data_IF_032699583223
#
_entry.id   IF_032699583223
#
_cell.length_a   1.000
_cell.length_b   1.000
_cell.length_c   1.000
_cell.angle_alpha   90.00
_cell.angle_beta   90.00
_cell.angle_gamma   90.00
#
_symmetry.space_group_name_H-M   'P 1'
#
loop_
_entity.id
_entity.type
_entity.pdbx_description
1 polymer ?
#
# COMPACT_ATOMS: atom_id res chain seq x y z
N UNK A 1 -10.08 15.57 -14.07
CA UNK A 1 -10.54 14.73 -13.70
C UNK A 1 -11.48 14.65 -14.81
N UNK A 2 -11.86 13.94 -15.65
CA UNK A 2 -12.98 13.59 -17.14
C UNK A 2 -14.12 12.76 -16.23
N UNK A 3 -15.46 12.70 -16.77
CA UNK A 3 -16.80 11.69 -16.73
C UNK A 3 -16.13 10.58 -16.35
N UNK A 4 -15.64 10.33 -17.62
CA UNK A 4 -14.90 8.46 -17.78
C UNK A 4 -14.29 7.96 -16.58
N UNK A 5 -13.53 8.93 -15.59
CA UNK A 5 -12.14 8.77 -15.06
C UNK A 5 -12.76 8.63 -13.66
N UNK A 6 -14.20 9.67 -13.10
CA UNK A 6 -14.63 9.47 -12.41
C UNK A 6 -15.10 8.25 -11.82
N UNK A 7 -16.00 7.81 -13.33
CA UNK A 7 -16.97 6.19 -13.39
C UNK A 7 -16.17 5.14 -12.94
N UNK A 8 -14.93 4.95 -14.00
CA UNK A 8 -13.77 4.29 -13.62
C UNK A 8 -13.31 3.93 -12.40
N UNK A 9 -12.81 4.83 -11.47
CA UNK A 9 -12.37 4.67 -10.05
C UNK A 9 -13.41 4.54 -8.82
N UNK A 10 -14.69 4.36 -9.34
CA UNK A 10 -16.15 4.39 -8.40
C UNK A 10 -16.39 2.96 -8.82
N UNK A 11 -16.49 2.80 -10.25
CA UNK A 11 -16.37 1.27 -10.64
C UNK A 11 -14.74 0.33 -9.89
N UNK A 12 -13.77 0.65 -9.93
CA UNK A 12 -12.75 0.02 -9.28
C UNK A 12 -12.75 0.57 -7.37
N UNK A 13 -13.49 1.26 -6.92
CA UNK A 13 -13.43 1.24 -5.44
C UNK A 13 -14.63 0.35 -5.09
N UNK A 14 -15.87 0.08 -6.09
CA UNK A 14 -16.74 -0.60 -5.77
C UNK A 14 -16.48 -1.87 -5.72
N UNK A 15 -15.54 -2.83 -6.82
CA UNK A 15 -14.83 -3.73 -6.56
C UNK A 15 -13.56 -4.33 -5.71
N UNK A 16 -13.12 -3.47 -5.26
CA UNK A 16 -11.90 -3.23 -4.34
C UNK A 16 -12.65 -2.17 -3.02
N UNK A 17 -13.14 -3.41 -2.10
CA UNK A 17 -13.44 -2.25 -0.70
C UNK A 17 -12.40 -2.28 -0.31
N UNK A 18 -12.30 -1.37 1.08
CA UNK A 18 -11.76 -1.52 2.03
C UNK A 18 -11.69 -2.23 2.70
N UNK A 19 -10.39 -2.85 3.58
CA UNK A 19 -10.78 -4.20 4.52
C UNK A 19 -10.27 -3.43 6.23
N UNK A 20 -10.21 -4.73 7.01
CA UNK A 20 -10.20 -4.02 8.37
C UNK A 20 -8.49 -4.78 8.17
N UNK A 21 -8.16 -4.22 8.60
CA UNK A 21 -5.96 -4.53 8.83
C UNK A 21 -5.72 -6.18 9.63
N UNK A 22 -6.67 -6.58 10.11
CA UNK A 22 -6.79 -7.77 10.59
C UNK A 22 -6.46 -9.02 9.21
N UNK A 23 -7.53 -8.15 8.71
CA UNK A 23 -7.24 -9.19 7.02
C UNK A 23 -5.95 -9.14 6.67
N UNK A 24 -5.33 -8.45 6.84
CA UNK A 24 -4.03 -8.28 6.23
C UNK A 24 -3.09 -9.32 6.22
N UNK A 25 -2.53 -10.07 4.99
CA UNK A 25 -1.73 -10.67 5.23
C UNK A 25 0.32 -10.61 4.58
N UNK A 26 0.96 -11.40 5.43
CA UNK A 26 2.49 -10.76 4.90
C UNK A 26 2.95 -12.05 3.69
N UNK A 27 2.08 -12.32 2.53
CA UNK A 27 1.99 -12.95 1.69
C UNK A 27 2.45 -11.94 0.49
N UNK A 28 2.42 -10.91 0.39
CA UNK A 28 3.30 -10.00 -0.86
C UNK A 28 2.02 -9.28 -1.25
N UNK A 29 1.01 -9.99 -1.21
CA UNK A 29 0.15 -9.20 -1.63
C UNK A 29 0.10 -7.41 -1.45
N UNK A 30 0.17 -6.95 -2.96
CA UNK A 30 -0.02 -5.45 -3.16
C UNK A 30 -1.24 -4.86 -3.04
N UNK A 31 -1.20 -4.09 -2.06
CA UNK A 31 -2.28 -3.29 -1.27
C UNK A 31 -2.24 -1.63 -1.56
N UNK A 32 -3.21 -0.86 -1.33
CA UNK A 32 -3.02 0.14 -0.94
C UNK A 32 -3.73 0.56 0.54
N UNK A 33 -2.86 1.58 1.24
CA UNK A 33 -2.90 1.67 2.63
C UNK A 33 -3.92 2.67 2.36
N UNK A 34 -5.18 3.17 3.79
CA UNK A 34 -5.99 4.32 3.97
C UNK A 34 -4.65 4.52 5.38
N UNK A 35 -4.21 5.67 5.04
CA UNK A 35 -3.43 6.52 6.25
C UNK A 35 -4.18 7.27 7.00
N UNK A 36 -3.93 7.13 8.18
CA UNK A 36 -4.48 8.47 8.91
C UNK A 36 -3.36 9.32 9.14
N UNK A 37 -3.49 10.47 7.97
CA UNK A 37 -2.66 11.56 8.02
C UNK A 37 -3.24 12.46 9.62
N UNK A 38 -2.49 12.41 10.53
CA UNK A 38 -2.78 13.35 11.68
C UNK A 38 -3.69 15.00 11.23
N UNK A 39 -3.31 15.04 10.22
CA UNK A 39 -4.04 16.43 9.28
C UNK A 39 -5.15 16.47 8.46
N UNK A 40 -5.96 15.30 8.34
CA UNK A 40 -7.32 14.95 7.78
C UNK A 40 -7.11 14.74 6.64
N UNK A 41 -5.63 14.75 5.96
CA UNK A 41 -5.79 14.58 4.37
C UNK A 41 -5.79 13.07 4.61
N UNK A 42 -7.20 11.91 3.90
CA UNK A 42 -7.02 11.19 3.51
C UNK A 42 -6.59 10.61 2.13
N UNK A 43 -5.45 11.13 1.96
CA UNK A 43 -4.72 10.87 0.24
C UNK A 43 -5.13 9.53 0.31
N UNK A 44 -6.01 8.88 -0.24
CA UNK A 44 -5.40 8.31 -1.49
C UNK A 44 -4.57 7.79 -2.40
N UNK A 45 -3.53 7.82 -1.62
CA UNK A 45 -2.13 8.26 -2.04
C UNK A 45 -2.02 6.73 -3.24
N UNK A 46 -2.14 7.14 -4.86
CA UNK A 46 -1.78 5.67 -5.39
C UNK A 46 -0.65 4.90 -5.35
N UNK A 47 0.15 5.32 -4.18
CA UNK A 47 0.99 4.54 -3.96
C UNK A 47 0.95 3.05 -3.32
N UNK A 48 1.62 1.93 -3.77
CA UNK A 48 1.29 0.71 -3.53
C UNK A 48 1.85 0.07 -2.30
N UNK A 49 1.81 -0.28 -1.64
CA UNK A 49 2.50 -1.46 -0.79
C UNK A 49 2.77 -2.68 -0.16
N UNK A 50 3.25 -3.41 0.56
CA UNK A 50 3.38 -4.62 1.10
C UNK A 50 2.94 -4.71 2.08
N UNK A 51 2.86 -6.04 3.03
CA UNK A 51 2.64 -6.27 4.08
C UNK A 51 4.33 -7.14 4.22
N UNK A 52 5.36 -6.87 5.50
CA UNK A 52 6.03 -8.03 5.18
C UNK A 52 5.87 -8.82 6.72
N UNK A 53 7.15 -9.97 6.79
CA UNK A 53 6.56 -10.98 7.77
C UNK A 53 6.44 -10.40 9.17
N UNK A 54 7.65 -9.29 9.68
CA UNK A 54 8.00 -9.33 10.73
C UNK A 54 6.75 -7.39 11.10
N UNK A 55 5.90 -7.87 10.01
CA UNK A 55 4.57 -6.16 10.89
C UNK A 55 4.67 -5.07 10.17
N UNK A 56 5.85 -5.04 9.53
CA UNK A 56 6.41 -3.41 8.63
C UNK A 56 5.64 -3.59 7.32
N UNK A 57 5.02 -2.24 7.13
CA UNK A 57 4.52 -2.31 5.90
C UNK A 57 6.12 -1.31 4.79
N UNK A 58 5.92 -1.79 3.38
CA UNK A 58 6.91 -1.23 2.82
C UNK A 58 6.10 -0.78 1.37
N UNK A 59 6.52 0.43 1.43
CA UNK A 59 6.12 1.04 -0.39
C UNK A 59 7.03 0.85 -1.22
N UNK A 60 6.50 -0.07 -2.62
CA UNK A 60 6.74 -0.49 -3.70
C UNK A 60 7.62 0.67 -4.10
N UNK A 61 7.18 2.02 -4.76
CA UNK A 61 7.82 3.46 -5.32
C UNK A 61 7.47 3.97 -4.92
N UNK A 62 8.05 5.03 -4.77
CA UNK A 62 9.61 4.84 -4.67
C UNK A 62 9.70 4.06 -3.68
N UNK A 63 10.60 2.85 -3.11
CA UNK A 63 11.06 2.04 -2.17
C UNK A 63 11.22 2.78 -0.47
N UNK A 64 10.39 2.05 0.12
CA UNK A 64 10.41 3.12 1.65
C UNK A 64 9.49 2.48 2.62
N UNK A 65 10.22 2.31 3.62
CA UNK A 65 9.28 2.05 5.05
C UNK A 65 7.77 2.99 5.45
N UNK A 66 6.74 2.69 5.14
CA UNK A 66 5.70 3.39 5.89
C UNK A 66 5.83 3.46 7.53
N UNK A 67 6.10 4.47 7.99
CA UNK A 67 6.05 4.47 9.33
C UNK A 67 4.62 4.89 10.03
N UNK A 68 3.84 5.88 9.05
CA UNK A 68 2.90 5.82 9.70
C UNK A 68 1.54 4.55 10.17
N UNK A 69 0.54 4.39 10.39
CA UNK A 69 -0.01 3.61 11.25
C UNK A 69 -1.51 3.94 10.28
N UNK A 70 -1.47 2.29 9.24
CA UNK A 70 -2.71 2.24 8.47
C UNK A 70 -3.90 2.03 9.18
N UNK A 71 -5.29 2.53 9.03
CA UNK A 71 -6.48 2.30 9.45
C UNK A 71 -7.15 1.03 8.44
N UNK A 72 -6.82 1.14 6.99
CA UNK A 72 -7.51 -0.08 6.17
C UNK A 72 -6.90 -0.14 5.11
N UNK A 73 -6.66 -1.15 4.62
CA UNK A 73 -6.11 -1.44 3.11
C UNK A 73 -6.85 -2.03 1.89
N UNK A 74 -6.72 -2.29 0.95
CA UNK A 74 -6.98 -2.71 0.04
C UNK A 74 -6.17 -3.84 -0.75
N UNK A 75 -6.40 -5.15 -1.47
CA UNK A 75 -5.77 -5.50 -2.28
C UNK A 75 -5.49 -4.89 -3.71
N UNK A 76 -4.36 -4.65 -3.97
CA UNK A 76 -4.46 -4.97 -5.78
C UNK A 76 -3.87 -6.22 -6.24
N UNK A 77 -4.61 -6.25 -6.92
CA UNK A 77 -4.34 -7.19 -8.23
C UNK A 77 -3.12 -7.73 -8.59
N UNK A 78 -2.48 -7.67 -7.97
CA UNK A 78 -0.60 -8.37 -7.72
C UNK A 78 -0.44 -8.95 -6.51
N UNK A 79 0.51 -9.85 -6.65
CA UNK A 79 1.12 -10.36 -5.68
C UNK A 79 3.15 -10.40 -5.92
N UNK A 80 3.55 -9.93 -5.32
CA UNK A 80 5.70 -9.71 -5.49
C UNK A 80 5.59 -11.09 -5.16
N UNK A 81 6.83 -11.29 -6.02
CA UNK A 81 7.95 -12.92 -5.51
C UNK A 81 8.30 -12.13 -4.47
N UNK A 82 9.17 -13.06 -3.29
CA UNK A 82 9.93 -12.94 -2.13
C UNK A 82 11.37 -11.95 -2.59
N UNK A 83 11.80 -12.59 -3.74
CA UNK A 83 13.24 -11.85 -4.42
C UNK A 83 12.58 -10.07 -4.53
N UNK A 84 11.64 -9.88 -5.20
CA UNK A 84 11.37 -8.56 -5.24
C UNK A 84 10.76 -8.30 -3.75
N UNK A 85 9.97 -8.32 -3.28
CA UNK A 85 10.21 -8.01 -1.66
C UNK A 85 11.50 -7.71 -1.39
N UNK A 86 12.40 -8.49 -0.84
CA UNK A 86 13.86 -8.67 -0.69
C UNK A 86 14.35 -7.44 -1.24
N UNK A 87 14.40 -7.73 -2.63
CA UNK A 87 15.25 -6.20 -3.19
C UNK A 87 14.57 -4.69 -2.48
N UNK A 88 12.80 -4.56 -2.11
CA UNK A 88 11.98 -3.18 -2.23
C UNK A 88 13.29 -2.95 -0.59
N UNK A 89 12.73 -3.95 0.45
CA UNK A 89 13.51 -4.32 1.89
C UNK A 89 14.94 -3.32 1.81
N UNK A 90 16.01 -3.53 1.40
CA UNK A 90 17.44 -3.58 0.89
C UNK A 90 17.09 -2.16 0.25
N UNK A 91 16.98 -1.44 -0.33
CA UNK A 91 16.35 -0.30 -1.09
C UNK A 91 15.71 0.58 0.24
N UNK A 92 14.84 0.12 0.73
CA UNK A 92 14.21 1.02 1.85
C UNK A 92 15.12 0.67 3.03
N UNK A 93 16.13 0.44 3.19
CA UNK A 93 17.14 0.35 4.60
C UNK A 93 18.43 1.28 3.96
N UNK A 94 18.24 1.46 2.63
CA UNK A 94 19.68 2.33 2.15
C UNK A 94 19.03 3.67 2.22
N UNK A 95 17.76 4.58 2.11
CA UNK A 95 17.03 5.18 2.40
C UNK A 95 17.18 5.80 3.45
N UNK A 96 17.45 5.43 4.71
CA UNK A 96 17.08 5.44 6.37
C UNK A 96 18.50 5.90 6.38
N UNK A 97 19.55 5.08 5.85
CA UNK A 97 20.86 5.46 6.38
C UNK A 97 21.46 6.94 5.65
N UNK A 98 21.11 7.94 4.67
CA UNK A 98 21.33 8.54 4.08
C UNK A 98 20.53 9.61 4.52
#
# INVERSE_FOLDING_TARGET
MTESERLAKEAYDRMNPWRAMDQAKPDGTVCELLLNDMVGHFQSSTDRYFLDGGGRWYRIDPPGVCFLTPINWRPAFARLTPERRNFIKQQSSRRIAS
#
